data_IF_815964000904
#
_entry.id   IF_815964000904
#
_cell.length_a   1.000
_cell.length_b   1.000
_cell.length_c   1.000
_cell.angle_alpha   90.00
_cell.angle_beta   90.00
_cell.angle_gamma   90.00
#
_symmetry.space_group_name_H-M   'P 1'
#
loop_
_entity.id
_entity.type
_entity.pdbx_description
1 polymer ?
#
# COMPACT_ATOMS: atom_id res chain seq x y z
N UNK A 1 1.24 24.33 -8.62
CA UNK A 1 0.03 22.86 -7.85
C UNK A 1 -0.46 23.24 -7.71
N UNK A 2 -1.93 22.34 -7.60
CA UNK A 2 -3.01 22.96 -7.33
C UNK A 2 -3.36 22.72 -5.84
N UNK A 3 -3.85 24.24 -5.21
CA UNK A 3 -3.78 24.56 -3.71
C UNK A 3 -5.12 23.08 -3.10
N UNK A 4 -4.45 22.44 -1.89
CA UNK A 4 -5.85 21.87 -1.26
C UNK A 4 -7.12 21.99 -1.21
N UNK A 5 -7.67 23.15 -1.52
CA UNK A 5 -8.70 23.73 -1.99
C UNK A 5 -8.95 23.75 -3.11
N UNK A 6 -8.48 23.46 -3.93
CA UNK A 6 -8.45 23.19 -5.46
C UNK A 6 -9.45 21.55 -5.32
N UNK A 7 -7.91 20.99 -4.89
CA UNK A 7 -8.60 19.53 -4.77
C UNK A 7 -10.13 19.03 -4.16
N UNK A 8 -10.29 19.71 -3.08
CA UNK A 8 -11.36 19.65 -2.14
C UNK A 8 -12.39 19.73 -3.17
N UNK A 9 -12.52 21.17 -4.12
CA UNK A 9 -13.23 21.52 -4.94
C UNK A 9 -13.56 20.15 -6.20
N UNK A 10 -12.33 19.53 -6.46
CA UNK A 10 -12.42 18.62 -7.60
C UNK A 10 -13.05 17.45 -7.17
N UNK A 11 -12.97 17.14 -5.84
CA UNK A 11 -13.69 15.85 -5.29
C UNK A 11 -15.17 16.63 -5.05
N UNK A 12 -15.36 17.63 -4.71
CA UNK A 12 -16.92 17.84 -4.25
C UNK A 12 -17.72 18.13 -5.46
N UNK A 13 -16.96 18.53 -6.97
CA UNK A 13 -17.59 19.09 -8.29
C UNK A 13 -17.70 17.41 -8.94
N UNK A 14 -17.18 16.36 -8.52
CA UNK A 14 -17.45 15.13 -8.96
C UNK A 14 -16.68 15.46 -10.80
N UNK A 15 -15.79 15.88 -10.61
CA UNK A 15 -15.18 16.17 -12.07
C UNK A 15 -13.85 15.32 -12.85
N UNK A 16 -14.75 13.99 -13.03
CA UNK A 16 -14.04 12.85 -13.46
C UNK A 16 -13.05 13.00 -14.16
N UNK A 17 -13.24 13.50 -15.13
CA UNK A 17 -12.24 14.24 -16.54
C UNK A 17 -10.50 14.43 -15.91
N UNK A 18 -11.33 15.26 -14.65
CA UNK A 18 -9.68 16.09 -13.85
C UNK A 18 -9.16 15.27 -12.57
N UNK A 19 -9.57 13.92 -12.54
CA UNK A 19 -8.76 13.19 -11.49
C UNK A 19 -7.74 12.44 -12.10
N UNK A 20 -7.15 12.77 -13.36
CA UNK A 20 -6.15 12.28 -13.92
C UNK A 20 -5.00 13.18 -13.22
N UNK A 21 -5.32 14.61 -13.15
CA UNK A 21 -4.62 15.29 -12.22
C UNK A 21 -4.24 14.87 -10.95
N UNK A 22 -5.19 14.66 -10.24
CA UNK A 22 -4.55 14.11 -9.17
C UNK A 22 -3.60 12.77 -9.00
N UNK A 23 -3.77 12.41 -9.80
CA UNK A 23 -2.50 11.31 -10.03
C UNK A 23 -0.92 11.91 -10.19
N UNK A 24 -1.09 13.07 -10.61
CA UNK A 24 0.60 14.14 -10.30
C UNK A 24 0.47 14.38 -9.27
N UNK A 25 -0.09 14.36 -8.26
CA UNK A 25 0.16 14.59 -6.95
C UNK A 25 0.63 14.42 -6.44
N UNK A 26 2.21 15.15 -5.53
CA UNK A 26 2.89 14.66 -4.97
C UNK A 26 2.58 13.88 -3.90
N UNK A 27 3.14 12.64 -3.01
CA UNK A 27 2.92 12.31 -1.55
C UNK A 27 2.69 12.93 -0.82
N UNK A 28 3.59 13.89 -1.13
CA UNK A 28 3.15 14.93 0.32
C UNK A 28 2.00 15.64 0.24
N UNK A 29 1.81 16.28 -0.56
CA UNK A 29 0.40 16.83 -1.02
C UNK A 29 -0.98 16.04 -0.21
N UNK A 30 -1.23 14.46 -1.03
CA UNK A 30 -2.03 14.06 -0.47
C UNK A 30 -2.27 13.61 1.18
N UNK A 31 -0.73 13.45 1.29
CA UNK A 31 -0.44 13.15 3.00
C UNK A 31 -1.55 14.72 3.89
N UNK A 32 -1.48 15.94 2.80
CA UNK A 32 -1.55 16.91 3.61
C UNK A 32 -2.84 17.18 3.12
N UNK A 33 -3.28 16.93 2.55
CA UNK A 33 -4.81 16.94 2.45
C UNK A 33 -5.44 15.72 3.00
N UNK A 34 -5.16 14.73 2.98
CA UNK A 34 -6.08 13.48 3.98
C UNK A 34 -5.44 13.84 5.27
N UNK A 35 -4.55 14.95 5.74
CA UNK A 35 -4.73 15.24 7.26
C UNK A 35 -5.67 16.40 7.35
N UNK A 36 -5.94 17.03 6.60
CA UNK A 36 -6.46 18.49 6.45
C UNK A 36 -8.07 17.96 6.31
N UNK A 37 -8.40 17.48 5.10
CA UNK A 37 -9.47 16.97 5.03
C UNK A 37 -10.03 15.05 5.28
N UNK A 38 -10.41 15.00 6.82
CA UNK A 38 -9.97 13.69 6.39
C UNK A 38 -11.60 12.75 5.99
N UNK A 39 -12.43 13.42 5.82
CA UNK A 39 -14.14 12.97 5.05
C UNK A 39 -14.02 13.28 3.57
N UNK A 40 -13.09 13.97 2.95
CA UNK A 40 -12.77 13.48 1.65
C UNK A 40 -11.20 12.80 1.14
N UNK A 41 -10.68 12.02 2.36
CA UNK A 41 -9.39 11.05 2.42
C UNK A 41 -10.58 10.11 1.49
N UNK A 42 -11.52 9.41 1.72
CA UNK A 42 -11.74 8.36 0.76
C UNK A 42 -12.38 8.36 -0.58
N UNK A 43 -12.46 8.82 -0.69
CA UNK A 43 -13.11 9.50 -1.89
C UNK A 43 -11.69 9.97 -2.46
N UNK A 44 -11.24 10.67 -2.55
CA UNK A 44 -9.33 10.75 -3.05
C UNK A 44 -8.88 9.51 -3.81
N UNK A 45 -8.71 8.52 -2.55
CA UNK A 45 -8.16 7.18 -2.76
C UNK A 45 -8.51 6.39 -3.75
N UNK A 46 -10.20 6.47 -3.76
CA UNK A 46 -10.72 6.35 -4.83
C UNK A 46 -10.11 6.29 -6.32
N UNK A 47 -10.32 7.49 -6.37
CA UNK A 47 -9.71 8.31 -7.77
C UNK A 47 -8.00 8.29 -7.76
N UNK A 48 -7.43 8.17 -7.18
CA UNK A 48 -5.84 7.73 -7.16
C UNK A 48 -5.45 6.34 -7.73
N UNK A 49 -4.79 6.56 -8.86
CA UNK A 49 -3.76 5.18 -8.70
C UNK A 49 -3.47 4.26 -7.55
N UNK A 50 -3.63 3.36 -8.04
CA UNK A 50 -3.28 2.01 -7.23
C UNK A 50 -1.94 2.07 -6.49
N UNK A 51 -1.25 2.29 -7.19
CA UNK A 51 0.50 2.08 -6.52
C UNK A 51 0.78 3.95 -5.38
N UNK A 52 0.13 4.90 -6.03
CA UNK A 52 0.32 6.33 -5.48
C UNK A 52 -0.30 5.95 -3.96
N UNK A 53 -1.79 5.58 -4.17
CA UNK A 53 -2.77 5.22 -3.21
C UNK A 53 -1.71 4.88 -2.15
N UNK A 54 -1.35 3.36 -2.25
CA UNK A 54 -0.33 2.21 -1.68
C UNK A 54 0.86 2.94 -0.87
N UNK A 55 1.60 3.74 -1.96
CA UNK A 55 2.91 4.37 -1.35
C UNK A 55 2.29 5.74 -0.50
N UNK A 56 0.99 6.24 -0.13
CA UNK A 56 0.78 7.14 0.67
C UNK A 56 0.08 6.66 1.92
N UNK A 57 -0.64 5.51 1.86
CA UNK A 57 -1.78 4.60 2.49
C UNK A 57 -0.12 4.59 3.89
N UNK A 58 0.57 3.99 3.49
CA UNK A 58 1.43 3.54 4.37
C UNK A 58 2.12 4.93 5.83
N UNK A 59 2.40 5.74 5.02
CA UNK A 59 2.74 7.04 5.75
C UNK A 59 1.46 8.01 6.44
N UNK A 60 0.43 7.17 6.19
CA UNK A 60 -1.14 7.95 7.15
C UNK A 60 -0.93 7.10 8.91
N UNK A 61 -1.60 7.71 9.60
CA UNK A 61 -2.26 7.38 10.45
C UNK A 61 -2.86 6.34 11.22
N UNK A 62 -2.62 5.92 11.51
CA UNK A 62 -4.01 4.22 11.49
C UNK A 62 -5.31 4.54 11.68
N UNK A 63 -5.69 5.39 12.32
CA UNK A 63 -7.47 6.29 12.52
C UNK A 63 -7.77 6.53 11.21
N UNK A 64 -6.77 7.18 10.26
CA UNK A 64 -6.91 7.25 8.83
C UNK A 64 -6.74 6.48 7.79
N UNK A 65 -6.14 5.65 8.04
CA UNK A 65 -5.85 4.38 7.01
C UNK A 65 -7.43 4.01 7.65
N UNK A 66 -7.50 3.57 8.76
CA UNK A 66 -9.06 3.11 9.00
C UNK A 66 -10.30 3.52 8.06
N UNK A 67 -10.32 4.99 8.28
CA UNK A 67 -11.41 5.51 7.33
C UNK A 67 -11.76 5.14 6.25
N UNK A 68 -10.33 5.32 5.50
CA UNK A 68 -10.10 5.15 4.40
C UNK A 68 -10.91 3.93 3.76
N UNK A 69 -10.16 3.08 4.07
CA UNK A 69 -10.64 1.38 4.01
C UNK A 69 -11.65 0.90 3.89
N UNK A 70 -12.80 1.98 5.42
CA UNK A 70 -13.89 1.64 5.44
C UNK A 70 -15.03 2.45 4.46
N UNK A 71 -14.40 3.70 3.53
CA UNK A 71 -14.79 4.52 3.20
C UNK A 71 -15.01 3.98 1.54
N UNK A 72 -13.97 3.07 0.84
CA UNK A 72 -13.97 2.40 -0.09
C UNK A 72 -14.67 1.26 -0.72
N UNK A 73 -15.17 1.05 -1.82
CA UNK A 73 -16.11 0.34 -2.41
C UNK A 73 -15.11 -0.84 -2.01
N UNK A 74 -15.92 -2.10 -2.01
CA UNK A 74 -14.52 -3.36 -1.80
C UNK A 74 -13.67 -3.65 -2.72
N UNK A 75 -14.02 -3.47 -4.15
CA UNK A 75 -12.96 -3.46 -5.03
C UNK A 75 -11.69 -2.74 -5.01
N UNK A 76 -12.24 -1.23 -4.74
CA UNK A 76 -11.08 -0.62 -4.43
C UNK A 76 -10.31 -0.48 -3.21
N UNK A 77 -10.92 -1.34 -2.00
CA UNK A 77 -10.27 -1.74 -1.20
C UNK A 77 -9.51 -2.54 -1.09
N UNK A 78 -10.07 -3.43 -1.65
CA UNK A 78 -8.92 -4.59 -2.44
C UNK A 78 -7.89 -4.27 -3.45
N UNK A 79 -7.98 -3.57 -4.04
CA UNK A 79 -6.54 -3.33 -4.81
C UNK A 79 -5.90 -3.04 -4.30
N UNK A 80 -6.01 -1.70 -3.07
CA UNK A 80 -5.54 -0.93 -2.67
C UNK A 80 -4.60 -1.85 -1.87
N UNK A 81 -5.22 -2.98 -1.03
CA UNK A 81 -4.91 -3.39 0.38
C UNK A 81 -3.77 -4.91 -0.86
N UNK A 82 -4.50 -4.95 -1.58
CA UNK A 82 -3.47 -6.11 -2.52
C UNK A 82 -1.72 -5.30 -2.86
N UNK A 83 -2.21 -3.82 -3.21
CA UNK A 83 -0.98 -3.22 -3.85
C UNK A 83 -0.24 -2.82 -2.52
N UNK A 84 -0.17 -2.85 -1.37
CA UNK A 84 0.32 -2.67 -0.12
C UNK A 84 1.49 -3.82 0.25
N UNK A 85 2.87 -2.87 0.62
CA UNK A 85 3.90 -4.00 0.67
C UNK A 85 3.38 -5.01 2.12
N UNK A 86 4.14 -6.23 1.93
CA UNK A 86 3.13 -7.19 2.91
C UNK A 86 3.71 -6.59 4.38
N UNK A 87 4.69 -6.25 5.02
CA UNK A 87 5.05 -5.78 6.20
C UNK A 87 4.24 -4.49 6.51
N UNK A 88 3.92 -3.71 5.72
CA UNK A 88 2.23 -2.31 5.87
C UNK A 88 1.37 -2.85 5.51
N UNK A 89 0.80 -3.77 5.14
CA UNK A 89 -0.56 -4.81 4.94
C UNK A 89 -0.90 -5.10 6.31
N UNK A 90 0.05 -6.35 6.61
CA UNK A 90 0.36 -6.67 8.46
C UNK A 90 -0.09 -5.53 9.13
N UNK A 91 0.90 -4.77 9.35
CA UNK A 91 1.10 -3.65 10.10
C UNK A 91 -0.23 -2.37 10.51
N UNK A 92 -1.22 -2.78 9.15
CA UNK A 92 -2.44 -2.05 9.31
C UNK A 92 -3.77 -3.45 9.84
N UNK A 93 -3.66 -4.27 9.11
CA UNK A 93 -4.26 -5.14 9.93
C UNK A 93 -4.26 -5.67 10.98
N UNK A 94 -3.15 -6.29 11.75
CA UNK A 94 -3.10 -6.26 13.08
C UNK A 94 -3.33 -5.32 13.78
N UNK A 95 -4.22 -4.03 13.53
CA UNK A 95 -4.67 -3.10 14.40
C UNK A 95 -6.00 -2.62 14.46
N UNK A 96 -6.61 -3.73 13.89
CA UNK A 96 -8.39 -3.87 13.74
C UNK A 96 -8.73 -4.84 14.36
N UNK A 97 -9.91 -5.00 14.98
CA UNK A 97 -10.26 -5.90 15.24
C UNK A 97 -10.35 -7.06 14.37
N UNK A 98 -10.40 -8.16 15.26
CA UNK A 98 -10.40 -9.94 14.57
C UNK A 98 -11.84 -9.78 13.68
N UNK A 99 -12.96 -9.61 13.72
CA UNK A 99 -13.99 -9.51 12.56
C UNK A 99 -13.68 -8.58 11.66
N UNK A 100 -13.27 -7.23 11.57
CA UNK A 100 -12.88 -6.67 10.48
C UNK A 100 -11.63 -7.14 9.65
N UNK A 101 -10.64 -8.13 10.29
CA UNK A 101 -9.96 -8.32 9.44
C UNK A 101 -10.27 -9.61 8.64
N UNK A 102 -10.89 -10.39 9.47
CA UNK A 102 -11.38 -11.27 8.55
C UNK A 102 -12.13 -10.68 7.33
N UNK A 103 -12.74 -9.63 7.44
CA UNK A 103 -13.64 -9.36 6.06
C UNK A 103 -12.61 -8.65 5.19
N UNK A 104 -11.79 -7.98 5.23
CA UNK A 104 -10.35 -7.33 5.29
C UNK A 104 -9.88 -8.97 3.84
N UNK A 105 -9.73 -9.92 4.73
CA UNK A 105 -9.15 -11.04 4.30
C UNK A 105 -9.93 -11.13 3.00
N UNK A 106 -10.85 -11.32 3.10
CA UNK A 106 -11.47 -12.37 2.36
C UNK A 106 -11.41 -11.12 0.65
N UNK A 107 -11.83 -9.88 0.93
CA UNK A 107 -11.00 -9.27 -0.26
C UNK A 107 -9.82 -9.76 -0.89
N UNK A 108 -8.69 -9.73 -0.44
CA UNK A 108 -7.40 -10.00 -0.77
C UNK A 108 -7.38 -11.22 -1.45
N UNK A 109 -6.48 -11.25 -3.00
CA UNK A 109 -6.09 -12.50 -3.78
C UNK A 109 -6.07 -13.27 -2.85
N UNK A 110 -5.92 -14.65 -4.04
CA UNK A 110 -5.11 -16.26 -2.59
C UNK A 110 -3.83 -16.05 -2.38
N UNK A 111 -2.81 -15.57 -3.06
CA UNK A 111 -1.59 -15.27 -2.91
C UNK A 111 -1.46 -13.95 -1.97
N UNK A 112 -1.87 -13.09 -2.18
CA UNK A 112 -1.35 -11.76 -0.94
C UNK A 112 -2.50 -12.12 0.40
N UNK A 113 -3.33 -13.19 0.08
CA UNK A 113 -4.01 -13.29 1.57
C UNK A 113 -3.09 -14.58 2.39
N UNK A 114 -2.49 -15.46 1.50
CA UNK A 114 -1.64 -16.66 1.96
C UNK A 114 -0.42 -15.77 2.90
N UNK A 115 0.27 -14.82 1.96
CA UNK A 115 1.30 -14.10 2.51
C UNK A 115 0.72 -13.43 3.92
N UNK A 116 -0.11 -12.52 3.88
CA UNK A 116 -0.75 -11.83 4.80
C UNK A 116 -0.93 -12.87 6.14
N UNK A 117 -1.80 -13.78 5.94
CA UNK A 117 -1.65 -14.92 7.13
C UNK A 117 -0.51 -15.54 7.75
N UNK A 118 0.23 -15.43 6.69
CA UNK A 118 1.90 -16.17 7.36
C UNK A 118 2.27 -15.02 8.16
N UNK A 119 2.20 -13.44 7.39
CA UNK A 119 2.78 -12.44 8.60
C UNK A 119 1.89 -11.95 9.45
N UNK A 120 0.60 -12.23 10.25
CA UNK A 120 -0.17 -12.51 11.19
C UNK A 120 0.15 -13.30 11.85
N UNK A 121 0.32 -14.54 11.45
CA UNK A 121 0.63 -15.52 12.38
C UNK A 121 2.23 -15.66 13.08
N UNK A 122 3.27 -14.91 12.92
CA UNK A 122 4.21 -14.13 13.77
C UNK A 122 3.92 -13.23 15.29
N UNK A 123 4.40 -13.71 16.05
CA UNK A 123 4.23 -12.95 17.43
C UNK A 123 4.12 -11.17 17.38
N UNK A 124 3.00 -10.67 17.45
CA UNK A 124 3.23 -8.73 17.35
C UNK A 124 4.18 -8.40 17.39
N UNK A 125 5.17 -8.87 18.41
CA UNK A 125 6.41 -7.53 18.83
C UNK A 125 7.59 -8.84 17.89
N UNK A 126 7.43 -9.91 17.04
CA UNK A 126 8.57 -10.22 16.51
C UNK A 126 9.46 -10.12 15.07
N UNK A 127 10.57 -10.01 15.36
CA UNK A 127 11.08 -9.66 13.98
C UNK A 127 10.15 -9.88 12.58
N UNK A 128 9.84 -11.23 12.69
CA UNK A 128 8.78 -12.03 11.56
C UNK A 128 7.59 -11.28 11.45
N UNK A 129 7.08 -10.07 12.49
CA UNK A 129 5.88 -9.71 12.02
C UNK A 129 6.00 -8.19 11.05
N UNK A 130 7.45 -7.53 11.40
CA UNK A 130 7.92 -6.12 11.01
C UNK A 130 8.60 -6.62 9.60
N UNK A 131 9.03 -8.11 9.53
CA UNK A 131 10.13 -8.51 7.89
C UNK A 131 8.73 -8.13 6.90
N UNK A 132 9.67 -7.36 5.65
CA UNK A 132 9.27 -8.22 3.98
C UNK A 132 10.13 -9.19 3.34
N UNK A 133 8.87 -9.98 3.06
CA UNK A 133 9.48 -11.45 2.44
C UNK A 133 9.52 -10.89 1.18
N UNK A 134 10.14 -9.86 0.63
CA UNK A 134 10.54 -8.84 -0.10
C UNK A 134 11.75 -8.82 -0.65
N UNK A 135 12.69 -9.90 -0.90
CA UNK A 135 13.98 -9.63 -0.90
C UNK A 135 14.48 -10.56 -1.86
N UNK A 136 15.52 -10.29 -2.53
CA UNK A 136 16.69 -10.40 -3.81
C UNK A 136 17.55 -11.70 -2.92
N UNK A 137 17.24 -13.12 -3.24
CA UNK A 137 18.03 -14.22 -3.05
C UNK A 137 18.48 -14.64 -4.13
N UNK A 138 20.26 -15.11 -4.29
CA UNK A 138 20.70 -15.64 -5.25
C UNK A 138 21.77 -16.80 -4.99
N UNK A 139 22.15 -18.34 -6.01
CA UNK A 139 23.21 -18.64 -4.87
C UNK A 139 24.31 -18.42 -5.20
N UNK A 140 25.27 -18.97 -4.15
CA UNK A 140 26.44 -18.67 -4.39
C UNK A 140 27.38 -19.03 -5.57
N UNK A 141 26.94 -20.04 -6.05
CA UNK A 141 27.46 -20.18 -7.45
C UNK A 141 26.79 -19.29 -8.77
N UNK A 142 26.54 -18.45 -8.58
CA UNK A 142 25.76 -17.46 -9.50
C UNK A 142 27.16 -16.26 -9.81
N UNK A 143 27.62 -16.27 -11.32
CA UNK A 143 28.65 -15.23 -11.67
C UNK A 143 27.53 -13.92 -11.59
N UNK A 144 28.07 -13.10 -11.78
CA UNK A 144 27.85 -11.47 -11.03
C UNK A 144 26.97 -11.09 -12.74
N UNK A 145 26.90 -11.98 -13.55
CA UNK A 145 26.08 -11.56 -15.19
C UNK A 145 25.08 -12.02 -15.01
N UNK A 146 24.51 -13.58 -14.16
CA UNK A 146 23.42 -14.24 -13.87
C UNK A 146 23.01 -13.07 -12.66
N UNK A 147 23.59 -12.62 -11.67
CA UNK A 147 22.75 -11.86 -10.61
C UNK A 147 22.53 -10.58 -11.43
N UNK A 148 23.01 -9.63 -12.14
CA UNK A 148 22.62 -8.56 -12.91
C UNK A 148 21.06 -8.68 -13.61
N UNK A 149 20.94 -9.83 -14.70
CA UNK A 149 19.94 -10.14 -14.72
C UNK A 149 18.81 -10.87 -14.04
N UNK A 150 18.81 -11.37 -13.28
CA UNK A 150 17.97 -11.91 -12.28
C UNK A 150 17.42 -10.38 -11.47
N UNK A 151 18.37 -9.23 -11.35
CA UNK A 151 17.96 -8.11 -11.39
C UNK A 151 17.24 -7.31 -11.81
N UNK A 152 17.60 -7.07 -13.26
CA UNK A 152 16.76 -6.60 -14.29
C UNK A 152 15.16 -7.78 -14.45
N UNK A 153 15.49 -8.84 -14.19
CA UNK A 153 14.17 -9.24 -14.28
C UNK A 153 12.86 -9.14 -12.99
N UNK A 154 13.54 -9.41 -11.72
CA UNK A 154 13.09 -9.57 -10.53
C UNK A 154 12.84 -8.33 -9.38
N UNK A 155 14.23 -7.56 -9.70
CA UNK A 155 14.64 -6.32 -8.54
C UNK A 155 12.86 -5.31 -8.26
N UNK A 156 12.54 -5.36 -9.44
CA UNK A 156 11.26 -4.49 -8.95
C UNK A 156 10.24 -4.63 -8.27
N UNK A 157 10.01 -5.83 -7.67
CA UNK A 157 9.56 -6.80 -6.78
C UNK A 157 10.24 -6.33 -5.08
N UNK A 158 11.68 -6.36 -5.33
CA UNK A 158 12.21 -6.33 -4.09
C UNK A 158 12.18 -5.25 -3.24
N UNK A 159 12.33 -5.04 -2.05
CA UNK A 159 12.01 -4.11 -0.80
C UNK A 159 13.22 -3.01 -1.13
N UNK A 160 14.26 -3.84 -1.59
CA UNK A 160 15.44 -3.10 -1.36
C UNK A 160 16.56 -3.60 -2.58
N UNK A 161 17.46 -2.96 -3.09
CA UNK A 161 18.67 -4.15 -4.15
C UNK A 161 20.14 -3.95 -3.60
N UNK A 162 20.33 -2.77 -2.54
CA UNK A 162 21.13 -2.53 -1.96
C UNK A 162 21.71 -3.47 -1.50
N UNK A 163 21.18 -4.27 -0.80
CA UNK A 163 21.32 -6.30 -0.02
C UNK A 163 21.08 -7.01 -0.78
N UNK A 164 21.91 -8.01 -1.75
CA UNK A 164 21.41 -9.12 -1.42
C UNK A 164 22.04 -10.12 -1.00
N UNK A 165 21.08 -11.30 -0.85
CA UNK A 165 21.47 -12.40 0.07
C UNK A 165 21.62 -13.47 -0.58
N UNK A 166 22.68 -14.64 0.08
CA UNK A 166 23.20 -15.74 -0.85
C UNK A 166 22.95 -17.01 0.69
#
# INVERSE_FOLDING_TARGET
>A
MPSLNDIKNLLQNNRITEFVKLNKLSSRDIIDFTNRYTNWAGKLFQHLDVKQGARVFKFLRKKKQEIIIKSLPDEKAAELLNALQPDDRTAFLGLLPGNAVKELLKILSPETRAETLKLLGYPENSVGRLMTPDYLAIKSTDTVQQVLDIIRQRGQAAETLNFIFV
#
